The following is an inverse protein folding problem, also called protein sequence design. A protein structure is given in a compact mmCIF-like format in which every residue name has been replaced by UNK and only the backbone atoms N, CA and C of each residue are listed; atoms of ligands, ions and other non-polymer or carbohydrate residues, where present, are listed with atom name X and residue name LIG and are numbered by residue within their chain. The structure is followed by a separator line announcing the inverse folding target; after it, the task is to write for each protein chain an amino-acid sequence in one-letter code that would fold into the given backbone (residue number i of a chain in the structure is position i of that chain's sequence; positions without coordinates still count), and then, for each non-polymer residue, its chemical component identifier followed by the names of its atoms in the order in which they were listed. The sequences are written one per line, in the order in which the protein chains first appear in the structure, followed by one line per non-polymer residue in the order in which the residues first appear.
data_IF_215693912001
#
_entry.id   IF_215693912001
#
_cell.length_a   1.000
_cell.length_b   1.000
_cell.length_c   1.000
_cell.angle_alpha   90.00
_cell.angle_beta   90.00
_cell.angle_gamma   90.00
#
_symmetry.space_group_name_H-M   'P 1'
#
loop_
_entity.id
_entity.type
_entity.pdbx_description
1 polymer ?
#
# COMPACT_ATOMS: atom_id res chain seq x y z
N UNK A 1 -129.04 33.39 9.95
CA UNK A 1 -128.39 34.68 9.71
C UNK A 1 -126.26 33.77 9.86
N UNK A 2 -125.45 34.04 8.91
CA UNK A 2 -125.58 34.72 7.70
C UNK A 2 -123.84 34.33 7.31
N UNK A 3 -124.47 34.60 5.87
CA UNK A 3 -122.61 34.12 4.90
C UNK A 3 -121.51 33.35 5.03
N UNK A 4 -121.24 32.55 3.96
CA UNK A 4 -120.50 32.40 2.84
C UNK A 4 -118.97 32.49 2.71
N UNK A 5 -117.92 31.40 2.37
CA UNK A 5 -118.27 31.98 0.82
C UNK A 5 -117.11 30.33 0.45
N UNK A 6 -117.77 29.85 -0.94
CA UNK A 6 -117.66 29.37 -2.37
C UNK A 6 -116.01 28.82 -2.48
N UNK A 7 -116.75 27.65 -2.79
CA UNK A 7 -115.79 26.60 -3.74
C UNK A 7 -115.85 26.23 -4.81
N UNK A 8 -114.76 27.01 -6.02
CA UNK A 8 -114.98 26.11 -7.12
C UNK A 8 -113.19 25.76 -7.79
N UNK A 9 -113.51 24.28 -8.50
CA UNK A 9 -111.79 23.71 -8.71
C UNK A 9 -111.65 24.52 -9.48
N UNK A 10 -110.05 24.55 -9.39
CA UNK A 10 -109.27 24.56 -10.38
C UNK A 10 -108.10 23.43 -10.67
N UNK A 11 -108.22 23.14 -11.57
CA UNK A 11 -107.44 21.60 -12.26
C UNK A 11 -106.20 22.08 -12.16
N UNK A 12 -105.16 20.74 -11.55
CA UNK A 12 -103.53 20.85 -11.43
C UNK A 12 -103.22 20.46 -13.20
N UNK A 13 -102.33 21.72 -13.48
CA UNK A 13 -101.48 21.29 -14.07
C UNK A 13 -99.95 20.37 -13.80
N UNK A 14 -99.54 19.24 -14.41
CA UNK A 14 -98.54 18.39 -13.80
C UNK A 14 -96.78 19.14 -14.59
N UNK A 15 -96.31 19.55 -14.21
CA UNK A 15 -94.85 20.23 -14.44
C UNK A 15 -94.25 19.05 -14.40
N UNK A 16 -93.58 18.30 -15.57
CA UNK A 16 -92.51 17.21 -15.87
C UNK A 16 -91.23 17.58 -15.37
N UNK A 17 -90.47 16.00 -14.94
CA UNK A 17 -90.12 16.24 -13.69
C UNK A 17 -88.62 16.80 -14.47
N UNK A 18 -87.91 17.48 -13.57
CA UNK A 18 -86.70 17.94 -14.04
C UNK A 18 -85.32 16.40 -13.95
N UNK A 19 -85.05 16.70 -15.65
CA UNK A 19 -83.83 15.34 -15.92
C UNK A 19 -82.52 16.11 -14.90
N UNK A 20 -82.81 15.09 -14.03
CA UNK A 20 -80.67 15.49 -13.49
C UNK A 20 -79.96 14.97 -14.51
N UNK A 21 -79.59 15.60 -14.97
CA UNK A 21 -78.20 14.86 -16.12
C UNK A 21 -76.89 14.35 -14.43
N UNK A 22 -77.26 13.28 -13.99
CA UNK A 22 -75.88 12.79 -13.53
C UNK A 22 -75.03 12.46 -14.09
N UNK A 23 -73.99 13.35 -14.50
CA UNK A 23 -72.76 13.56 -14.49
C UNK A 23 -71.98 12.10 -14.22
N UNK A 24 -72.39 10.75 -14.69
CA UNK A 24 -71.16 10.11 -14.69
C UNK A 24 -69.56 10.44 -13.86
N UNK A 25 -68.98 10.02 -12.58
CA UNK A 25 -68.29 10.33 -12.04
C UNK A 25 -67.20 9.70 -12.91
N UNK A 26 -66.30 10.50 -12.74
CA UNK A 26 -65.21 10.12 -13.75
C UNK A 26 -64.68 8.85 -13.69
N UNK A 27 -63.87 8.01 -14.43
CA UNK A 27 -63.24 7.10 -14.15
C UNK A 27 -62.49 6.66 -13.19
N UNK A 28 -61.76 5.79 -12.38
CA UNK A 28 -61.00 5.36 -11.30
C UNK A 28 -59.74 5.18 -11.88
N UNK A 29 -58.82 5.76 -11.65
CA UNK A 29 -56.94 6.10 -12.56
C UNK A 29 -56.55 6.48 -11.43
N UNK A 30 -55.12 5.81 -11.72
CA UNK A 30 -54.16 5.85 -10.86
C UNK A 30 -52.33 5.68 -11.65
N UNK A 31 -52.17 7.14 -11.33
CA UNK A 31 -50.71 7.42 -11.66
C UNK A 31 -49.75 7.50 -11.23
N UNK A 32 -48.33 7.20 -11.16
CA UNK A 32 -46.97 7.50 -10.77
C UNK A 32 -46.23 9.17 -11.61
N UNK A 33 -46.39 9.98 -11.12
CA UNK A 33 -45.99 11.69 -11.08
C UNK A 33 -45.14 12.00 -10.14
N UNK A 34 -44.33 11.56 -9.43
CA UNK A 34 -43.34 12.46 -8.99
C UNK A 34 -42.38 10.84 -8.72
N UNK A 35 -41.16 10.52 -9.21
CA UNK A 35 -40.17 9.36 -9.23
C UNK A 35 -38.71 10.13 -9.76
N UNK A 36 -37.21 9.43 -9.77
CA UNK A 36 -36.22 9.98 -10.34
C UNK A 36 -36.04 9.49 -11.43
N UNK A 37 -35.22 9.90 -12.70
CA UNK A 37 -34.79 8.89 -13.87
C UNK A 37 -33.71 7.80 -13.27
N UNK A 38 -33.01 8.57 -12.08
CA UNK A 38 -31.41 7.56 -11.94
C UNK A 38 -31.54 7.89 -10.17
N UNK A 39 -31.14 6.62 -9.49
CA UNK A 39 -30.85 6.67 -8.37
C UNK A 39 -29.52 5.29 -8.29
N UNK A 40 -28.81 5.83 -7.26
CA UNK A 40 -27.74 5.13 -6.71
C UNK A 40 -28.54 3.82 -6.20
N UNK A 41 -28.10 2.08 -6.24
CA UNK A 41 -28.14 1.40 -5.16
C UNK A 41 -27.80 1.82 -3.75
N UNK A 42 -29.29 0.86 -2.90
CA UNK A 42 -29.58 1.51 -1.69
C UNK A 42 -29.32 3.02 -1.28
N UNK A 43 -29.65 3.64 -2.22
CA UNK A 43 -30.34 5.09 -1.94
C UNK A 43 -31.49 5.46 -2.05
N UNK A 44 -31.95 5.90 -0.39
CA UNK A 44 -33.71 5.71 -0.50
C UNK A 44 -34.28 6.96 -1.12
N UNK A 45 -35.56 7.05 -1.59
CA UNK A 45 -35.92 7.85 -2.33
C UNK A 45 -37.34 7.65 -2.52
N UNK A 46 -38.53 8.58 -2.22
CA UNK A 46 -39.25 9.00 -2.71
C UNK A 46 -40.23 8.54 -4.24
N UNK A 47 -41.61 7.69 -4.29
CA UNK A 47 -41.83 7.45 -5.60
C UNK A 47 -43.54 7.94 -4.85
N UNK A 48 -44.15 9.03 -5.44
CA UNK A 48 -45.28 9.34 -5.36
C UNK A 48 -46.17 9.25 -6.41
N UNK A 49 -47.74 9.39 -6.46
CA UNK A 49 -48.63 9.40 -7.82
C UNK A 49 -49.84 9.64 -6.93
N UNK A 50 -50.88 9.76 -8.02
CA UNK A 50 -51.83 10.62 -7.90
C UNK A 50 -52.98 9.42 -8.38
N UNK A 51 -54.62 9.73 -7.54
CA UNK A 51 -54.94 8.73 -7.84
C UNK A 51 -56.82 9.08 -7.36
N UNK A 52 -57.85 9.36 -8.96
CA UNK A 52 -58.98 9.60 -8.75
C UNK A 52 -60.13 8.63 -8.43
N UNK A 53 -60.69 8.68 -7.35
CA UNK A 53 -61.81 7.53 -7.10
C UNK A 53 -61.54 6.27 -6.25
N UNK A 54 -60.53 6.24 -5.91
CA UNK A 54 -59.93 5.13 -4.76
C UNK A 54 -59.32 6.20 -3.47
N UNK A 55 -59.60 6.90 -2.83
CA UNK A 55 -59.73 7.36 -1.55
C UNK A 55 -59.55 5.81 -0.86
N UNK A 56 -58.78 5.77 0.27
CA UNK A 56 -58.34 4.67 1.13
C UNK A 56 -58.06 3.61 0.62
N UNK A 57 -58.38 3.16 -0.80
CA UNK A 57 -57.82 2.09 -1.36
C UNK A 57 -56.16 1.70 -1.22
N UNK A 58 -55.87 0.63 -1.18
CA UNK A 58 -54.70 0.18 -0.95
C UNK A 58 -53.75 0.21 -2.04
N UNK A 59 -52.33 0.76 -1.99
CA UNK A 59 -51.93 0.77 -4.01
C UNK A 59 -50.81 -0.18 -3.77
N UNK A 60 -50.76 -0.94 -4.70
CA UNK A 60 -49.31 -1.78 -4.64
C UNK A 60 -48.69 -1.20 -6.03
N UNK A 61 -47.60 -1.17 -5.39
CA UNK A 61 -46.11 -1.05 -6.89
C UNK A 61 -45.99 -2.28 -7.09
N UNK A 62 -45.76 -2.66 -8.23
CA UNK A 62 -44.76 -3.29 -8.78
C UNK A 62 -43.55 -2.96 -9.66
N UNK A 63 -42.50 -4.11 -9.65
CA UNK A 63 -41.48 -4.14 -10.34
C UNK A 63 -40.59 -4.80 -10.53
N UNK A 64 -40.81 -4.63 -12.42
CA UNK A 64 -40.48 -5.63 -13.26
C UNK A 64 -41.19 -6.49 -13.60
N UNK A 65 -42.82 -6.17 -13.68
CA UNK A 65 -43.58 -7.29 -13.55
C UNK A 65 -43.51 -8.50 -12.50
N UNK A 66 -42.68 -8.78 -11.84
CA UNK A 66 -42.54 -9.34 -10.93
C UNK A 66 -42.43 -9.39 -8.97
N UNK A 67 -41.84 -8.33 -8.89
CA UNK A 67 -41.76 -8.23 -7.12
C UNK A 67 -43.08 -7.13 -6.85
N UNK A 68 -43.60 -7.13 -6.20
CA UNK A 68 -45.34 -6.48 -5.57
C UNK A 68 -44.82 -5.91 -4.24
N UNK A 69 -44.91 -4.44 -3.72
CA UNK A 69 -44.76 -4.38 -2.42
C UNK A 69 -46.68 -3.12 -2.01
N UNK A 70 -46.18 -3.11 -1.13
CA UNK A 70 -47.68 -1.99 -0.65
C UNK A 70 -46.79 -0.53 -0.62
N UNK A 71 -47.63 0.60 -1.28
CA UNK A 71 -47.39 1.71 -1.53
C UNK A 71 -48.03 2.67 -0.82
N UNK A 72 -48.69 1.77 0.56
CA UNK A 72 -49.63 3.08 1.34
C UNK A 72 -50.93 2.81 0.36
N UNK A 73 -51.69 3.34 1.15
CA UNK A 73 -52.97 3.39 0.04
C UNK A 73 -53.37 5.04 -0.03
N UNK A 74 -54.64 5.29 -1.11
CA UNK A 74 -54.72 6.67 -1.23
C UNK A 74 -54.92 7.27 -0.14
N UNK A 75 -54.97 8.39 -0.32
CA UNK A 75 -55.31 9.38 0.56
C UNK A 75 -56.81 10.52 0.30
N UNK A 76 -56.92 11.11 0.97
CA UNK A 76 -58.47 11.83 0.44
C UNK A 76 -58.45 12.85 -0.33
N UNK A 77 -57.23 13.65 -0.56
CA UNK A 77 -56.30 14.54 -1.27
C UNK A 77 -56.44 13.54 -2.85
N UNK A 78 -56.32 12.06 -2.82
CA UNK A 78 -56.19 11.02 -3.96
C UNK A 78 -54.02 11.03 -3.88
N UNK A 79 -53.34 11.80 -2.80
CA UNK A 79 -52.28 10.88 -2.95
C UNK A 79 -52.33 10.12 -2.58
N UNK A 80 -50.82 9.05 -2.64
CA UNK A 80 -50.20 8.78 -2.47
C UNK A 80 -48.55 8.33 -2.44
N UNK A 81 -47.71 7.75 -1.45
CA UNK A 81 -46.44 7.98 -1.78
C UNK A 81 -45.85 6.65 -0.90
N UNK A 82 -44.17 6.35 -1.38
CA UNK A 82 -43.66 5.36 -0.71
C UNK A 82 -42.24 5.82 -0.76
N UNK A 83 -41.99 5.43 0.26
CA UNK A 83 -40.44 5.29 -0.15
C UNK A 83 -39.51 4.15 0.01
N UNK A 84 -38.87 4.29 -1.19
CA UNK A 84 -38.41 2.58 -2.26
C UNK A 84 -36.29 3.00 -2.35
N UNK A 85 -36.14 1.73 -2.51
CA UNK A 85 -34.62 1.47 -2.39
C UNK A 85 -34.10 0.27 -3.24
N UNK A 86 -33.60 0.51 -4.40
CA UNK A 86 -32.75 -1.09 -4.83
C UNK A 86 -31.94 -1.26 -4.25
N UNK A 87 -31.55 -2.66 -4.44
CA UNK A 87 -30.34 -3.25 -3.72
C UNK A 87 -29.60 -3.63 -5.04
N UNK A 88 -30.10 -3.44 -6.08
CA UNK A 88 -28.95 -3.90 -7.59
C UNK A 88 -29.41 -3.01 -8.95
N UNK A 89 -27.91 -3.07 -9.43
CA UNK A 89 -27.96 -2.18 -10.62
C UNK A 89 -29.10 -2.84 -11.69
N UNK A 90 -29.04 -1.65 -12.87
CA UNK A 90 -29.55 -1.96 -13.79
C UNK A 90 -31.10 -1.09 -13.94
N UNK A 91 -31.69 -1.03 -15.01
CA UNK A 91 -33.04 -0.53 -15.65
C UNK A 91 -34.17 -1.58 -14.92
N UNK A 92 -35.05 -0.77 -14.33
CA UNK A 92 -36.10 -1.10 -13.26
C UNK A 92 -37.66 -0.63 -13.98
N UNK A 93 -38.21 -1.50 -14.22
CA UNK A 93 -40.07 -1.10 -14.62
C UNK A 93 -41.14 -1.07 -13.37
N UNK A 94 -41.44 0.20 -13.31
CA UNK A 94 -42.40 0.45 -12.09
C UNK A 94 -43.83 0.59 -12.77
N UNK A 95 -44.91 -0.08 -11.99
CA UNK A 95 -46.12 0.25 -11.86
C UNK A 95 -47.11 -0.01 -10.99
N UNK A 96 -48.05 1.14 -10.86
CA UNK A 96 -48.82 0.95 -9.58
C UNK A 96 -49.89 0.87 -10.09
N UNK A 97 -50.62 -0.15 -8.81
CA UNK A 97 -52.14 -0.36 -8.97
C UNK A 97 -52.94 -0.66 -7.58
N UNK A 98 -53.97 -0.70 -8.13
CA UNK A 98 -54.88 -0.61 -7.26
C UNK A 98 -55.99 -2.13 -7.33
N UNK A 99 -56.08 -2.85 -6.66
CA UNK A 99 -57.13 -4.07 -6.83
C UNK A 99 -58.40 -3.78 -6.72
N UNK A 100 -59.26 -3.56 -7.57
CA UNK A 100 -60.78 -3.10 -7.94
C UNK A 100 -61.63 -4.55 -8.44
N UNK A 101 -62.66 -4.10 -8.38
CA UNK A 101 -63.54 -5.61 -9.03
C UNK A 101 -64.33 -4.92 -10.27
N UNK A 102 -64.29 -5.06 -11.29
CA UNK A 102 -64.21 -6.60 -11.51
C UNK A 102 -62.21 -6.70 -12.12
N UNK A 103 -61.80 -5.63 -12.84
CA UNK A 103 -60.85 -5.20 -13.34
C UNK A 103 -59.38 -4.62 -12.13
N UNK A 104 -58.37 -4.61 -11.40
CA UNK A 104 -57.73 -3.74 -11.12
C UNK A 104 -57.43 -2.46 -11.87
N UNK A 105 -57.21 -1.48 -11.38
CA UNK A 105 -56.98 0.02 -11.79
C UNK A 105 -55.30 0.19 -11.99
N UNK A 106 -54.58 0.39 -13.44
CA UNK A 106 -53.07 0.50 -12.99
C UNK A 106 -52.88 1.45 -14.02
N UNK A 107 -51.31 2.11 -13.48
CA UNK A 107 -51.12 2.59 -14.00
C UNK A 107 -50.26 2.96 -15.43
N UNK A 108 -49.64 4.20 -15.87
CA UNK A 108 -48.55 3.49 -16.44
C UNK A 108 -47.04 2.90 -16.03
N UNK A 109 -46.43 2.66 -16.87
CA UNK A 109 -45.26 2.12 -16.94
C UNK A 109 -44.00 3.12 -16.45
N UNK A 110 -43.43 3.83 -15.47
CA UNK A 110 -42.23 4.44 -15.57
C UNK A 110 -41.09 3.19 -15.47
N UNK A 111 -39.73 3.96 -15.67
CA UNK A 111 -38.09 3.63 -15.78
C UNK A 111 -37.54 4.07 -15.49
N UNK A 112 -36.52 3.65 -14.05
CA UNK A 112 -35.58 4.27 -12.99
C UNK A 112 -34.02 3.23 -13.41
N UNK A 113 -33.32 4.04 -13.88
CA UNK A 113 -31.30 3.77 -14.11
C UNK A 113 -30.95 3.49 -12.53
N UNK A 114 -31.28 2.07 -11.73
CA UNK A 114 -30.28 2.41 -11.21
C UNK A 114 -28.93 2.16 -11.18
N UNK A 115 -28.09 2.68 -10.50
CA UNK A 115 -26.67 2.80 -10.75
C UNK A 115 -25.86 2.57 -9.83
N UNK A 116 -24.68 2.31 -9.79
CA UNK A 116 -23.41 2.16 -8.87
C UNK A 116 -23.52 3.13 -7.72
N UNK A 117 -23.47 3.05 -6.65
CA UNK A 117 -23.10 4.16 -5.92
C UNK A 117 -22.21 4.86 -5.81
N UNK A 118 -21.53 5.96 -5.79
CA UNK A 118 -20.18 6.30 -5.74
C UNK A 118 -19.53 5.86 -4.51
N UNK A 119 -19.00 5.41 -4.86
CA UNK A 119 -17.35 5.50 -3.82
C UNK A 119 -16.89 6.28 -2.79
N UNK A 120 -17.15 6.39 -1.47
CA UNK A 120 -17.32 6.93 -0.45
C UNK A 120 -15.84 7.31 -0.07
N UNK A 121 -15.32 5.83 0.01
CA UNK A 121 -13.94 5.58 0.20
C UNK A 121 -12.92 5.42 -1.02
N UNK A 122 -12.05 6.19 -1.15
CA UNK A 122 -10.69 6.42 -2.30
C UNK A 122 -9.51 6.36 -1.40
N UNK A 123 -8.85 5.91 -2.52
CA UNK A 123 -7.26 5.12 -2.11
C UNK A 123 -6.90 6.45 -3.85
N UNK A 124 -5.76 7.13 -3.43
CA UNK A 124 -5.34 7.58 -4.41
C UNK A 124 -4.07 7.16 -4.52
N UNK A 125 -3.64 6.50 -5.79
CA UNK A 125 -2.16 5.67 -5.69
C UNK A 125 -1.45 6.37 -5.99
N UNK A 126 0.06 5.90 -5.19
CA UNK A 126 1.50 6.63 -5.20
C UNK A 126 2.07 6.49 -6.68
N UNK A 127 2.72 7.70 -7.14
CA UNK A 127 2.73 8.24 -8.02
C UNK A 127 4.41 7.83 -8.22
N UNK A 128 5.01 7.43 -7.23
CA UNK A 128 6.46 7.04 -7.25
C UNK A 128 6.41 5.14 -7.02
N UNK A 129 7.41 5.11 -7.30
CA UNK A 129 8.09 3.57 -7.04
C UNK A 129 7.52 3.42 -5.35
N UNK A 130 7.11 1.82 -5.54
CA UNK A 130 7.30 1.55 -3.78
C UNK A 130 8.14 0.99 -3.16
N UNK A 131 8.71 0.76 -2.47
CA UNK A 131 10.27 -0.03 -2.52
C UNK A 131 10.24 -0.68 -1.22
N UNK A 132 10.69 -1.74 -0.59
CA UNK A 132 10.59 -2.39 0.87
C UNK A 132 11.97 -1.35 1.41
N UNK A 133 11.54 -1.30 2.76
CA UNK A 133 12.29 -0.86 4.06
C UNK A 133 12.12 0.51 3.74
N UNK A 134 11.11 1.06 3.14
CA UNK A 134 11.19 2.84 3.37
C UNK A 134 9.48 3.05 3.26
N UNK A 135 9.35 3.98 4.12
CA UNK A 135 8.05 4.56 4.58
C UNK A 135 7.46 4.97 2.93
N UNK A 136 6.04 4.90 2.75
CA UNK A 136 5.50 5.37 1.72
C UNK A 136 4.13 5.97 2.08
N UNK A 137 3.54 7.25 1.87
CA UNK A 137 2.67 7.97 2.64
C UNK A 137 2.02 7.03 1.28
N UNK A 138 0.69 6.79 1.82
CA UNK A 138 -0.69 6.17 1.36
C UNK A 138 -1.70 7.82 2.11
N UNK A 139 -2.56 8.25 0.61
CA UNK A 139 -3.29 8.81 0.99
C UNK A 139 -4.98 8.83 0.18
N UNK A 140 -6.05 9.39 0.77
CA UNK A 140 -6.92 9.19 0.15
C UNK A 140 -8.49 9.87 0.55
N UNK A 141 -9.17 10.18 -0.14
CA UNK A 141 -10.80 10.73 0.27
C UNK A 141 -11.71 9.74 1.10
N UNK A 142 -12.45 10.13 1.78
CA UNK A 142 -12.96 9.82 3.00
C UNK A 142 -14.80 10.34 2.89
N UNK A 143 -15.48 10.50 1.91
CA UNK A 143 -16.27 11.57 1.61
C UNK A 143 -18.02 11.02 3.15
N UNK A 144 -18.07 12.12 3.31
CA UNK A 144 -19.33 12.42 4.06
C UNK A 144 -18.73 11.28 5.40
N UNK A 145 -17.66 10.99 5.19
CA UNK A 145 -17.51 10.43 6.88
C UNK A 145 -17.16 11.66 7.93
N UNK A 146 -16.98 11.83 9.31
CA UNK A 146 -16.83 12.68 10.03
C UNK A 146 -15.37 12.80 10.41
N UNK A 147 -15.13 14.05 10.56
CA UNK A 147 -13.79 14.08 11.39
C UNK A 147 -13.39 13.39 12.24
N UNK A 148 -12.58 12.65 12.76
CA UNK A 148 -12.37 12.06 13.97
C UNK A 148 -12.46 10.91 13.55
N UNK A 149 -13.24 10.14 12.78
CA UNK A 149 -13.64 9.06 12.42
C UNK A 149 -11.76 8.06 12.05
N UNK A 150 -12.02 6.73 12.65
CA UNK A 150 -11.09 5.89 12.74
C UNK A 150 -11.40 5.12 11.18
N UNK A 151 -10.30 4.56 10.37
CA UNK A 151 -9.77 4.05 9.60
C UNK A 151 -9.27 3.01 10.12
N UNK A 152 -9.48 1.61 8.97
CA UNK A 152 -8.13 0.74 9.26
C UNK A 152 -8.11 0.24 7.79
N UNK A 153 -6.45 0.50 7.87
CA UNK A 153 -5.43 -0.18 6.78
C UNK A 153 -4.77 -1.36 6.69
N UNK A 154 -5.24 -2.86 6.28
CA UNK A 154 -5.19 -3.84 6.10
C UNK A 154 -4.01 -4.62 4.46
N UNK A 155 -3.26 -4.96 5.03
CA UNK A 155 -2.05 -5.80 3.82
C UNK A 155 -2.74 -7.45 3.47
N UNK A 156 -3.19 -7.75 2.53
CA UNK A 156 -2.91 -9.22 2.16
C UNK A 156 -4.60 -9.83 2.87
N UNK A 157 -5.38 -8.86 3.36
CA UNK A 157 -6.74 -9.60 3.99
C UNK A 157 -6.24 -10.15 5.52
N UNK A 158 -5.00 -10.09 6.02
CA UNK A 158 -4.44 -10.55 7.10
C UNK A 158 -4.26 -9.20 8.14
N UNK A 159 -3.53 -8.57 7.43
CA UNK A 159 -2.46 -7.69 8.36
C UNK A 159 -2.53 -5.84 8.48
N UNK A 160 -3.18 -5.78 9.51
CA UNK A 160 -3.12 -4.62 9.94
C UNK A 160 -1.98 -3.53 9.48
N UNK A 161 -2.22 -2.70 8.80
CA UNK A 161 -0.86 -1.92 8.62
C UNK A 161 -1.16 -0.58 9.69
N UNK A 162 -1.90 0.42 9.41
CA UNK A 162 -2.25 1.61 10.19
C UNK A 162 -4.18 1.90 10.52
N UNK A 163 -3.83 2.92 11.32
CA UNK A 163 -5.28 3.20 11.86
C UNK A 163 -5.29 4.59 11.51
N UNK A 164 -5.51 5.16 10.12
CA UNK A 164 -5.83 6.47 10.03
C UNK A 164 -7.09 7.02 10.03
N UNK A 165 -6.59 8.61 10.85
CA UNK A 165 -8.13 9.22 11.09
C UNK A 165 -8.84 10.34 10.06
N UNK A 166 -9.90 10.34 9.86
CA UNK A 166 -9.92 10.98 8.75
C UNK A 166 -10.21 12.89 8.71
N UNK A 167 -10.12 13.47 8.39
CA UNK A 167 -9.71 15.24 8.58
C UNK A 167 -10.19 15.57 7.72
N UNK A 168 -11.10 16.57 7.51
CA UNK A 168 -11.46 17.13 6.15
C UNK A 168 -11.73 16.39 4.87
N UNK A 169 -12.48 15.45 5.39
CA UNK A 169 -13.31 14.00 4.24
C UNK A 169 -12.20 13.21 3.50
N UNK A 170 -10.57 13.49 4.57
CA UNK A 170 -9.35 12.92 3.61
C UNK A 170 -9.27 11.68 4.78
N UNK A 171 -8.12 11.75 4.44
CA UNK A 171 -7.51 10.09 5.39
C UNK A 171 -5.65 10.31 4.96
N UNK A 172 -4.67 10.01 5.30
CA UNK A 172 -3.29 9.39 4.91
C UNK A 172 -2.52 8.58 5.90
N UNK A 173 -1.55 7.80 5.69
CA UNK A 173 -0.84 7.06 6.67
C UNK A 173 0.38 7.07 6.15
N UNK A 174 1.20 6.32 6.43
CA UNK A 174 2.48 5.57 5.96
C UNK A 174 2.68 4.68 6.43
N UNK A 175 3.14 3.82 5.04
CA UNK A 175 3.04 2.49 5.55
C UNK A 175 4.64 1.66 5.44
N UNK A 176 5.10 0.83 6.04
CA UNK A 176 5.88 0.16 5.68
C UNK A 176 5.99 -1.35 5.55
N UNK A 177 7.21 -2.25 4.21
CA UNK A 177 7.08 -3.29 3.64
C UNK A 177 8.51 -3.91 3.98
N UNK A 178 8.14 -5.04 4.49
CA UNK A 178 9.87 -5.56 4.65
C UNK A 178 10.17 -6.97 3.26
N UNK A 179 9.11 -6.69 2.59
CA UNK A 179 9.06 -7.83 1.70
C UNK A 179 8.36 -7.32 0.31
N UNK A 180 9.41 -7.34 -0.97
CA UNK A 180 8.72 -7.22 -1.81
C UNK A 180 7.46 -8.28 -2.12
N UNK A 181 6.85 -7.49 -3.69
CA UNK A 181 6.00 -8.32 -4.27
C UNK A 181 4.68 -7.37 -4.37
N UNK A 182 3.91 -8.02 -4.73
CA UNK A 182 1.91 -7.18 -4.75
C UNK A 182 1.24 -7.66 -3.42
N UNK A 183 0.76 -6.37 -3.19
CA UNK A 183 0.44 -6.08 -2.03
C UNK A 183 -1.17 -5.87 -2.10
N UNK A 184 -2.17 -6.42 -1.53
CA UNK A 184 -3.15 -6.07 -2.07
C UNK A 184 -3.88 -5.39 -0.44
N UNK A 185 -4.08 -3.87 -0.77
CA UNK A 185 -4.24 -2.71 0.22
C UNK A 185 -5.76 -2.74 0.36
N UNK A 186 -6.46 -2.92 1.38
CA UNK A 186 -7.60 -2.44 1.94
C UNK A 186 -7.88 -1.54 2.80
N UNK A 187 -8.24 -0.45 2.46
CA UNK A 187 -8.71 0.63 3.56
C UNK A 187 -10.35 0.45 3.81
N UNK A 188 -10.41 -0.08 5.17
CA UNK A 188 -12.14 -0.08 5.66
C UNK A 188 -12.51 0.68 6.52
N UNK A 189 -13.80 1.55 6.12
CA UNK A 189 -14.31 1.80 7.44
C UNK A 189 -15.57 1.09 8.15
N UNK A 190 -15.88 0.19 7.40
CA UNK A 190 -16.94 -0.92 8.23
C UNK A 190 -17.19 -1.97 6.86
N UNK A 191 -17.65 -3.03 7.48
CA UNK A 191 -17.84 -4.59 6.49
C UNK A 191 -18.54 -3.88 4.81
N UNK A 192 -19.34 -2.66 5.01
CA UNK A 192 -20.15 -2.56 3.91
C UNK A 192 -19.37 -1.53 3.11
N UNK A 193 -18.49 -0.44 3.73
CA UNK A 193 -17.62 0.23 2.75
C UNK A 193 -15.98 0.42 3.29
N UNK A 194 -15.79 -0.42 2.30
CA UNK A 194 -13.93 -0.53 1.81
C UNK A 194 -13.81 0.02 0.41
N UNK A 195 -12.05 0.27 0.19
CA UNK A 195 -11.58 0.39 -0.78
C UNK A 195 -10.58 -0.29 -0.67
N UNK A 196 -9.99 -0.85 -2.23
CA UNK A 196 -8.61 -1.62 -2.58
C UNK A 196 -7.81 -1.53 -3.59
N UNK A 197 -6.77 -1.52 -3.20
CA UNK A 197 -5.66 -0.98 -4.56
C UNK A 197 -4.46 -1.88 -4.18
N UNK A 198 -4.02 -2.64 -5.39
CA UNK A 198 -3.18 -3.39 -5.44
C UNK A 198 -1.82 -2.40 -5.89
N UNK A 199 -0.84 -2.61 -4.79
CA UNK A 199 0.46 -2.25 -4.59
C UNK A 199 1.72 -2.98 -5.33
N UNK A 200 2.64 -2.49 -5.82
CA UNK A 200 3.42 -3.13 -6.72
C UNK A 200 4.97 -3.14 -6.03
N UNK A 201 5.23 -3.40 -4.41
CA UNK A 201 6.84 -3.14 -4.00
C UNK A 201 7.67 -3.73 -4.38
N UNK A 202 8.54 -2.82 -5.00
CA UNK A 202 9.91 -3.65 -5.09
C UNK A 202 10.57 -3.80 -4.10
N UNK A 203 11.60 -4.85 -4.04
CA UNK A 203 12.63 -5.28 -2.80
C UNK A 203 13.47 -4.13 -3.29
N UNK A 204 13.76 -3.01 -1.97
CA UNK A 204 15.31 -1.64 -2.16
C UNK A 204 16.05 -2.31 -2.43
N UNK A 205 16.35 -2.50 -3.72
CA UNK A 205 17.99 -2.82 -4.31
C UNK A 205 18.96 -2.72 -3.28
N UNK A 206 18.96 -3.82 -2.58
CA UNK A 206 20.41 -3.92 -1.71
C UNK A 206 21.15 -5.22 -2.62
N UNK A 207 21.37 -4.67 -4.21
CA UNK A 207 22.63 -5.02 -5.42
C UNK A 207 23.80 -5.91 -5.07
N UNK A 208 23.97 -5.82 -3.22
CA UNK A 208 25.19 -6.54 -3.49
C UNK A 208 24.62 -8.02 -3.23
N UNK A 209 25.54 -9.24 -3.74
CA UNK A 209 25.35 -10.35 -4.08
C UNK A 209 27.04 -10.56 -3.36
N UNK A 210 26.70 -11.03 -2.00
CA UNK A 210 27.68 -11.67 -1.02
C UNK A 210 27.97 -13.30 -1.27
N UNK A 211 28.43 -13.58 -2.06
CA UNK A 211 28.83 -15.39 -1.98
C UNK A 211 29.27 -15.85 -0.66
N UNK A 212 28.28 -16.21 0.06
CA UNK A 212 27.98 -16.99 1.23
C UNK A 212 29.75 -17.83 1.33
N UNK A 213 30.06 -17.92 3.04
CA UNK A 213 30.95 -18.68 3.39
C UNK A 213 31.47 -19.91 2.46
N UNK A 214 30.08 -20.69 2.58
CA UNK A 214 29.83 -22.08 2.10
C UNK A 214 30.39 -22.60 0.72
N UNK A 215 30.17 -21.40 -0.01
CA UNK A 215 30.21 -21.27 -1.34
C UNK A 215 32.00 -21.95 -1.71
N UNK A 216 33.10 -21.61 -0.56
CA UNK A 216 34.40 -21.82 -1.15
C UNK A 216 35.03 -22.87 -0.01
N UNK A 217 34.55 -22.88 1.23
CA UNK A 217 35.03 -24.03 2.22
C UNK A 217 33.99 -24.18 2.97
N UNK A 218 33.87 -25.73 3.51
CA UNK A 218 33.00 -26.51 4.18
C UNK A 218 33.32 -26.32 5.73
N UNK A 219 34.60 -25.34 5.95
CA UNK A 219 34.83 -25.31 7.32
C UNK A 219 34.35 -23.65 7.74
N UNK A 220 33.55 -24.33 8.91
CA UNK A 220 32.49 -22.70 9.70
C UNK A 220 33.98 -21.65 10.00
N UNK A 221 33.56 -20.96 10.62
CA UNK A 221 34.40 -19.53 11.10
C UNK A 221 34.27 -20.54 12.58
N UNK A 222 36.22 -20.66 13.13
CA UNK A 222 35.42 -20.86 14.37
C UNK A 222 35.08 -19.98 15.79
N UNK A 223 34.12 -21.30 16.25
CA UNK A 223 33.33 -20.81 17.61
C UNK A 223 33.76 -20.11 18.71
N UNK A 224 34.71 -20.56 19.16
CA UNK A 224 35.90 -20.07 20.32
C UNK A 224 36.36 -18.47 19.95
N UNK A 225 36.41 -18.11 18.56
CA UNK A 225 36.96 -16.67 18.22
C UNK A 225 36.00 -15.52 18.91
N UNK A 226 36.44 -14.33 19.51
CA UNK A 226 35.78 -13.33 20.23
C UNK A 226 34.77 -12.93 19.99
N UNK A 227 33.47 -12.70 20.19
CA UNK A 227 32.70 -11.58 19.44
C UNK A 227 33.13 -10.18 19.45
N UNK A 228 32.46 -9.99 17.89
CA UNK A 228 32.80 -8.52 17.33
C UNK A 228 31.73 -7.67 18.16
N UNK A 229 31.79 -7.06 19.12
CA UNK A 229 30.92 -5.66 19.78
C UNK A 229 30.58 -4.32 19.62
N UNK A 230 29.71 -4.25 19.10
CA UNK A 230 29.10 -2.88 18.57
C UNK A 230 30.23 -2.11 17.25
N UNK A 231 30.63 -3.04 16.36
CA UNK A 231 31.28 -2.38 14.81
C UNK A 231 31.17 -1.33 14.30
N UNK A 232 31.34 -0.09 14.53
CA UNK A 232 31.29 0.92 14.35
C UNK A 232 32.25 1.57 12.93
N UNK A 233 33.07 0.76 12.57
CA UNK A 233 34.32 1.07 11.21
C UNK A 233 34.09 -0.24 10.66
N UNK A 234 34.75 0.32 9.14
CA UNK A 234 34.74 -0.22 8.39
C UNK A 234 36.34 -0.02 7.94
N UNK A 235 37.48 -0.98 7.73
CA UNK A 235 38.71 -1.02 7.32
C UNK A 235 38.70 -1.19 5.97
N UNK A 236 39.65 -0.86 5.42
CA UNK A 236 40.06 -1.53 3.90
C UNK A 236 41.30 -1.99 3.97
N UNK A 237 41.29 -3.30 3.23
CA UNK A 237 42.76 -3.64 3.03
C UNK A 237 42.71 -4.48 1.48
N UNK A 238 44.42 -4.59 1.52
CA UNK A 238 44.73 -5.19 0.84
C UNK A 238 44.92 -7.02 0.59
N UNK A 239 45.05 -8.13 -0.08
CA UNK A 239 45.50 -9.16 0.22
C UNK A 239 46.91 -9.54 -0.04
N UNK A 240 47.82 -8.38 -0.66
CA UNK A 240 49.01 -8.56 -0.99
C UNK A 240 49.45 -9.96 -1.52
N UNK A 241 48.21 -10.13 -2.38
CA UNK A 241 48.64 -11.32 -3.30
C UNK A 241 48.63 -10.73 -5.20
N UNK A 242 49.75 -11.14 -5.97
CA UNK A 242 49.07 -10.53 -7.58
C UNK A 242 48.02 -11.09 -7.72
N UNK A 243 47.27 -10.48 -8.53
CA UNK A 243 45.64 -9.85 -8.85
C UNK A 243 45.54 -10.81 -9.48
N UNK A 244 44.01 -11.38 -9.41
CA UNK A 244 43.79 -12.26 -10.25
C UNK A 244 43.74 -11.37 -11.52
N UNK A 245 43.46 -11.72 -12.80
CA UNK A 245 42.49 -10.98 -14.09
C UNK A 245 40.83 -10.60 -13.46
N UNK A 246 40.39 -9.71 -14.15
CA UNK A 246 39.12 -9.26 -13.81
C UNK A 246 38.16 -9.78 -14.46
N UNK A 247 38.33 -10.77 -15.05
CA UNK A 247 37.44 -11.87 -15.52
C UNK A 247 38.11 -13.09 -15.63
N UNK A 248 38.37 -13.34 -14.14
CA UNK A 248 38.69 -14.65 -13.84
C UNK A 248 37.35 -15.73 -13.84
N UNK A 249 37.17 -16.81 -13.79
CA UNK A 249 36.35 -17.89 -13.16
C UNK A 249 36.08 -17.90 -12.04
N UNK A 250 34.85 -17.87 -11.36
CA UNK A 250 34.83 -18.33 -10.10
C UNK A 250 35.03 -19.46 -9.17
N UNK A 251 35.84 -20.01 -10.28
CA UNK A 251 36.91 -21.15 -9.56
C UNK A 251 37.99 -20.90 -8.99
N UNK A 252 38.51 -20.08 -9.85
CA UNK A 252 40.41 -19.49 -9.75
C UNK A 252 39.61 -18.50 -8.22
N UNK A 253 38.54 -17.97 -8.45
CA UNK A 253 38.58 -16.74 -6.58
C UNK A 253 38.56 -17.13 -5.56
N UNK A 254 37.71 -18.93 -5.90
CA UNK A 254 37.54 -19.80 -4.76
C UNK A 254 38.79 -20.27 -4.43
N UNK A 255 39.57 -20.56 -5.39
CA UNK A 255 40.89 -20.73 -5.01
C UNK A 255 41.96 -19.52 -4.00
N UNK A 256 42.17 -18.42 -4.96
CA UNK A 256 42.09 -17.27 -4.28
C UNK A 256 41.45 -17.46 -2.95
N UNK A 257 40.65 -17.25 -2.23
CA UNK A 257 39.57 -17.02 -1.14
C UNK A 257 40.36 -18.69 0.38
N UNK A 258 40.54 -19.48 -0.32
CA UNK A 258 41.61 -20.94 0.25
C UNK A 258 42.53 -20.48 0.11
N UNK A 259 43.64 -19.89 -0.74
CA UNK A 259 44.96 -19.42 -0.32
C UNK A 259 45.02 -18.33 0.46
N UNK A 260 44.34 -17.53 0.46
CA UNK A 260 44.42 -16.33 1.69
C UNK A 260 43.85 -16.79 2.95
N UNK A 261 42.98 -17.79 3.23
CA UNK A 261 43.22 -18.96 4.60
C UNK A 261 44.37 -19.33 4.94
N UNK A 262 44.75 -19.88 3.99
CA UNK A 262 45.98 -20.94 3.83
C UNK A 262 47.10 -19.85 4.90
N UNK A 263 47.31 -18.90 4.03
CA UNK A 263 48.62 -17.88 4.44
C UNK A 263 47.97 -17.30 5.57
N UNK A 264 47.17 -17.22 5.85
CA UNK A 264 46.50 -16.78 7.58
C UNK A 264 46.71 -17.79 8.45
N UNK A 265 46.59 -19.11 8.08
CA UNK A 265 46.32 -20.39 8.82
C UNK A 265 47.89 -20.50 9.38
N UNK A 266 48.69 -20.68 8.12
CA UNK A 266 49.83 -21.32 8.41
C UNK A 266 51.47 -20.45 8.49
N UNK A 267 50.96 -19.14 7.54
CA UNK A 267 51.82 -17.94 7.83
C UNK A 267 52.04 -17.24 8.92
N UNK A 268 50.62 -16.20 9.14
CA UNK A 268 50.44 -15.33 9.89
C UNK A 268 49.91 -16.22 11.47
N UNK A 269 49.52 -17.24 11.58
CA UNK A 269 49.32 -18.24 12.65
C UNK A 269 48.34 -17.41 13.36
N UNK A 270 46.94 -17.33 12.26
CA UNK A 270 45.35 -17.08 12.75
C UNK A 270 44.92 -18.00 12.79
N UNK A 271 43.58 -18.04 13.66
CA UNK A 271 42.67 -19.28 14.08
C UNK A 271 42.13 -19.51 12.69
N UNK A 272 41.88 -18.45 11.69
CA UNK A 272 41.01 -18.02 10.32
C UNK A 272 41.31 -17.57 9.47
N UNK A 273 40.77 -17.40 7.96
CA UNK A 273 40.95 -15.99 7.61
C UNK A 273 40.73 -14.88 7.94
N UNK A 274 41.41 -13.31 7.72
CA UNK A 274 41.57 -12.10 9.27
C UNK A 274 40.20 -11.66 8.37
N UNK A 275 39.80 -11.35 7.35
CA UNK A 275 39.23 -10.21 6.72
C UNK A 275 37.45 -11.09 6.74
N UNK A 276 36.74 -10.03 7.29
CA UNK A 276 34.72 -10.40 6.94
C UNK A 276 34.40 -10.51 5.51
N UNK A 277 35.13 -9.60 4.86
CA UNK A 277 35.08 -9.59 3.35
C UNK A 277 35.41 -9.63 2.57
N UNK A 278 36.02 -10.24 1.44
CA UNK A 278 36.87 -9.97 0.27
C UNK A 278 36.08 -9.39 -1.02
N UNK A 279 36.61 -8.62 -1.74
CA UNK A 279 36.34 -8.16 -3.04
C UNK A 279 37.37 -8.37 -4.15
N UNK A 280 36.82 -9.15 -5.37
CA UNK A 280 37.99 -9.69 -6.05
C UNK A 280 37.64 -9.00 -6.88
N UNK A 281 38.58 -9.32 -8.00
CA UNK A 281 38.76 -7.82 -9.35
C UNK A 281 37.55 -8.00 -10.23
N UNK A 282 37.03 -9.44 -10.31
CA UNK A 282 35.90 -9.47 -10.85
C UNK A 282 34.45 -8.54 -10.51
N UNK A 283 34.83 -7.92 -9.87
CA UNK A 283 34.01 -7.13 -8.35
C UNK A 283 32.84 -8.61 -7.86
N UNK A 284 32.99 -10.20 -7.55
CA UNK A 284 32.74 -10.78 -6.86
C UNK A 284 32.89 -10.40 -5.39
N UNK A 285 32.05 -10.82 -4.42
CA UNK A 285 32.35 -10.67 -3.25
C UNK A 285 32.15 -11.69 -2.26
N UNK A 286 33.18 -12.35 -1.41
CA UNK A 286 33.12 -13.24 -0.96
C UNK A 286 32.78 -12.73 0.91
N UNK A 287 32.40 -13.89 1.47
CA UNK A 287 32.00 -14.14 2.94
C UNK A 287 33.13 -14.62 3.33
N UNK A 288 34.43 -14.11 4.28
CA UNK A 288 35.36 -14.75 4.72
C UNK A 288 34.68 -14.98 6.11
N UNK A 289 35.47 -14.50 7.63
CA UNK A 289 35.23 -14.37 8.68
C UNK A 289 33.76 -14.07 8.84
N UNK A 290 33.38 -14.76 9.61
CA UNK A 290 32.01 -14.71 10.23
C UNK A 290 32.21 -12.97 10.74
N UNK A 291 31.09 -11.71 10.47
CA UNK A 291 31.15 -10.58 10.78
C UNK A 291 30.50 -10.46 12.18
N UNK A 292 29.77 -11.99 12.37
CA UNK A 292 29.80 -11.64 14.31
C UNK A 292 30.70 -12.12 14.59
N UNK A 293 32.22 -12.07 14.31
CA UNK A 293 33.10 -12.87 15.16
C UNK A 293 34.28 -11.83 14.96
N UNK A 294 35.13 -11.13 15.97
CA UNK A 294 36.22 -10.51 15.79
C UNK A 294 36.79 -10.93 14.76
N UNK A 295 37.64 -9.87 13.82
CA UNK A 295 38.51 -10.09 12.70
C UNK A 295 40.08 -10.10 13.07
N UNK A 296 40.86 -10.71 12.08
CA UNK A 296 42.19 -10.17 12.93
C UNK A 296 42.96 -9.53 11.58
N UNK A 297 42.60 -8.38 10.93
CA UNK A 297 43.03 -7.80 10.10
C UNK A 297 43.42 -6.24 10.47
N UNK A 298 43.14 -5.86 11.11
CA UNK A 298 44.10 -4.64 11.56
C UNK A 298 44.66 -5.06 13.82
N UNK A 299 45.47 -4.38 14.24
CA UNK A 299 45.29 -4.76 15.54
C UNK A 299 44.65 -4.65 16.58
N UNK A 300 43.49 -3.66 15.97
CA UNK A 300 42.60 -3.01 17.40
C UNK A 300 40.98 -4.29 17.16
N UNK A 301 41.28 -4.30 15.70
CA UNK A 301 39.96 -5.23 15.49
C UNK A 301 38.33 -4.96 16.02
N UNK A 302 38.09 -3.80 15.88
CA UNK A 302 36.57 -2.82 16.47
C UNK A 302 35.49 -2.73 15.31
N UNK A 303 35.78 -3.09 14.32
CA UNK A 303 35.15 -3.00 12.94
C UNK A 303 35.20 -4.14 12.37
N UNK A 304 34.15 -3.91 10.93
CA UNK A 304 34.66 -4.72 9.56
C UNK A 304 35.73 -4.26 8.70
N UNK A 305 36.75 -5.58 8.88
CA UNK A 305 37.55 -5.80 7.91
C UNK A 305 37.19 -6.33 6.36
N UNK A 306 37.33 -5.66 5.31
CA UNK A 306 37.18 -5.78 3.79
C UNK A 306 38.34 -5.46 3.22
N UNK A 307 38.98 -6.99 2.61
CA UNK A 307 40.03 -6.75 1.77
C UNK A 307 39.56 -6.53 0.54
N UNK A 308 40.47 -6.18 -0.29
CA UNK A 308 40.47 -5.86 -2.08
C UNK A 308 41.49 -6.97 -2.55
N UNK A 309 41.28 -7.38 -3.24
CA UNK A 309 42.22 -9.10 -3.56
C UNK A 309 43.20 -7.70 -4.36
N UNK A 310 44.58 -8.24 -4.40
CA UNK A 310 45.62 -7.53 -5.11
C UNK A 310 46.83 -7.36 -4.56
N UNK A 311 47.49 -6.86 -4.78
CA UNK A 311 49.20 -6.44 -4.84
C UNK A 311 49.19 -4.60 -5.04
N UNK A 312 48.88 -3.66 -4.25
CA UNK A 312 48.38 -2.69 -4.41
C UNK A 312 49.77 -1.86 -3.70
N UNK A 313 50.92 -2.25 -3.72
CA UNK A 313 52.06 -1.58 -3.47
C UNK A 313 52.76 -0.97 -4.37
N UNK A 314 52.82 -1.30 -5.30
CA UNK A 314 53.31 -0.67 -6.71
C UNK A 314 52.55 0.33 -7.33
N UNK A 315 52.27 0.23 -8.68
CA UNK A 315 51.31 0.33 -9.50
C UNK A 315 50.12 0.06 -9.96
N UNK A 316 49.81 -1.07 -9.65
CA UNK A 316 48.57 -1.60 -9.86
C UNK A 316 47.55 -0.76 -9.36
N UNK A 317 46.56 -0.67 -9.71
CA UNK A 317 44.72 0.55 -9.22
C UNK A 317 43.72 -0.67 -9.26
N UNK A 318 42.66 -0.37 -8.64
CA UNK A 318 42.03 -0.84 -8.32
C UNK A 318 40.46 -0.60 -9.55
N UNK A 319 40.21 -1.70 -10.27
CA UNK A 319 40.16 -1.76 -11.61
C UNK A 319 38.12 -1.79 -11.37
N UNK A 320 36.96 -0.96 -12.67
CA UNK A 320 36.13 -0.68 -12.57
C UNK A 320 34.51 -1.61 -11.77
N UNK A 321 34.82 -2.91 -12.37
CA UNK A 321 34.25 -3.68 -11.45
C UNK A 321 34.37 -3.58 -9.58
N UNK A 322 35.99 -3.98 -9.30
CA UNK A 322 35.98 -4.56 -7.94
C UNK A 322 35.18 -3.30 -7.23
N UNK A 323 35.95 -1.80 -7.90
CA UNK A 323 35.77 -0.74 -6.80
C UNK A 323 34.18 -0.23 -6.82
N UNK A 324 33.25 -1.07 -7.40
CA UNK A 324 31.94 -0.71 -7.56
C UNK A 324 31.56 -1.63 -6.70
N UNK A 325 31.97 -2.91 -6.52
CA UNK A 325 31.80 -3.72 -5.35
C UNK A 325 32.07 -3.68 -3.98
N UNK A 326 33.44 -2.74 -4.01
CA UNK A 326 33.79 -1.77 -2.76
C UNK A 326 32.71 -1.23 -1.98
N UNK A 327 32.23 -0.13 -2.82
CA UNK A 327 31.42 0.74 -2.87
C UNK A 327 29.60 0.73 -2.24
N UNK A 328 29.56 -0.21 -3.42
CA UNK A 328 28.71 -2.01 -2.82
C UNK A 328 28.43 -2.36 -1.10
N UNK A 329 29.49 -2.81 -0.98
CA UNK A 329 29.74 -3.63 -0.05
C UNK A 329 30.17 -2.73 0.90
N UNK A 330 30.14 -2.21 0.98
CA UNK A 330 30.47 -0.52 2.12
C UNK A 330 29.19 -0.02 2.00
N UNK A 331 28.31 0.56 1.30
CA UNK A 331 27.29 0.80 1.52
C UNK A 331 26.13 -0.23 2.00
N UNK A 332 26.50 -1.77 2.24
CA UNK A 332 25.42 -2.48 2.71
C UNK A 332 25.92 -2.53 4.58
N UNK A 333 26.92 -2.91 4.58
CA UNK A 333 27.83 -2.84 5.62
C UNK A 333 27.43 -1.30 6.61
N UNK A 334 27.31 0.32 5.91
CA UNK A 334 27.13 1.14 6.68
C UNK A 334 25.37 1.40 6.88
N UNK A 335 24.92 0.50 6.15
CA UNK A 335 23.32 0.31 6.55
C UNK A 335 23.04 -0.81 7.75
N UNK A 336 23.85 -1.70 7.81
CA UNK A 336 23.98 -2.72 8.74
C UNK A 336 23.87 -2.65 10.24
N UNK A 337 25.25 -1.49 10.33
CA UNK A 337 25.76 -0.95 11.12
C UNK A 337 25.33 0.32 11.89
N UNK A 338 24.02 1.09 10.94
CA UNK A 338 23.57 1.93 11.27
C UNK A 338 24.98 3.61 11.26
N UNK A 339 25.61 3.38 10.21
CA UNK A 339 26.47 4.27 9.87
C UNK A 339 25.79 5.25 8.85
N UNK A 340 25.51 6.01 8.97
CA UNK A 340 24.72 7.59 8.27
C UNK A 340 25.54 8.47 7.58
N UNK A 341 26.63 8.93 8.30
CA UNK A 341 27.49 9.43 7.54
C UNK A 341 29.31 8.79 7.82
N UNK A 342 29.67 8.22 6.44
CA UNK A 342 30.74 8.19 6.22
C UNK A 342 31.59 8.89 6.27
N UNK A 343 31.40 9.54 5.80
CA UNK A 343 32.73 10.76 5.56
C UNK A 343 33.13 11.82 6.71
N UNK A 344 32.57 12.37 7.66
CA UNK A 344 32.66 13.19 8.79
C UNK A 344 33.29 12.19 9.61
N UNK A 345 34.72 13.11 9.87
CA UNK A 345 35.93 12.30 11.25
C UNK A 345 35.10 12.31 12.59
N UNK A 346 35.57 11.36 13.08
CA UNK A 346 35.30 11.19 14.72
C UNK A 346 36.07 10.42 15.18
N UNK A 347 36.44 10.49 16.41
CA UNK A 347 37.17 10.50 17.41
C UNK A 347 37.22 8.38 17.74
N UNK A 348 38.60 7.91 16.91
CA UNK A 348 39.27 6.75 16.37
C UNK A 348 40.25 6.36 17.03
N UNK A 349 40.60 5.68 18.09
CA UNK A 349 41.69 4.94 18.43
C UNK A 349 42.65 4.62 17.25
N UNK A 350 43.86 4.75 17.92
CA UNK A 350 45.16 4.18 16.49
C UNK A 350 46.29 2.94 17.45
N UNK A 351 46.82 2.28 17.08
CA UNK A 351 47.62 1.69 17.15
C UNK A 351 48.70 2.05 18.52
N UNK A 352 49.09 3.31 18.08
CA UNK A 352 50.15 4.09 18.95
C UNK A 352 49.71 4.66 20.64
N UNK A 353 48.69 4.06 20.85
CA UNK A 353 47.65 4.10 21.85
C UNK A 353 47.17 5.52 21.94
N UNK A 354 46.73 6.36 21.02
CA UNK A 354 46.64 7.49 20.95
C UNK A 354 44.85 7.61 19.83
N UNK A 355 44.29 8.35 19.60
CA UNK A 355 43.05 9.38 18.77
C UNK A 355 43.26 9.72 18.41
N UNK A 356 42.64 9.82 17.07
CA UNK A 356 42.67 10.10 15.65
C UNK A 356 41.02 10.26 14.98
N UNK A 357 40.74 12.04 14.96
CA UNK A 357 39.66 12.12 13.58
C UNK A 357 39.54 11.54 12.58
N UNK A 358 39.28 10.15 12.15
CA UNK A 358 39.08 9.56 11.38
C UNK A 358 37.60 9.23 10.93
N UNK A 359 37.38 8.73 9.31
CA UNK A 359 35.92 9.02 9.04
C UNK A 359 35.55 7.08 9.38
N UNK A 360 34.10 7.04 9.16
CA UNK A 360 33.71 5.60 9.56
C UNK A 360 34.49 4.55 8.40
N UNK A 361 34.49 4.68 7.07
CA UNK A 361 35.21 3.89 6.41
C UNK A 361 37.24 4.66 6.38
N UNK A 362 37.48 3.44 6.81
CA UNK A 362 39.42 3.99 6.67
C UNK A 362 40.14 3.01 5.75
N UNK A 363 41.70 3.54 5.65
CA UNK A 363 42.41 2.57 4.93
C UNK A 363 43.70 1.88 6.27
N UNK A 364 44.05 0.53 6.24
CA UNK A 364 44.49 -0.15 7.23
C UNK A 364 45.61 1.15 7.85
N UNK A 365 46.35 1.75 6.87
CA UNK A 365 47.71 2.66 7.22
C UNK A 365 46.97 3.56 8.28
N UNK A 366 45.24 3.81 8.37
CA UNK A 366 44.55 5.42 9.04
C UNK A 366 45.48 4.84 10.52
N UNK A 367 45.29 3.81 10.92
CA UNK A 367 45.12 3.15 12.35
C UNK A 367 46.50 2.58 12.54
N UNK A 368 47.14 1.90 11.56
CA UNK A 368 48.42 1.20 12.04
C UNK A 368 49.86 1.30 10.96
N UNK A 369 50.98 1.57 11.56
CA UNK A 369 51.85 1.52 10.59
C UNK A 369 51.98 0.91 9.31
N UNK A 370 51.66 0.55 8.65
CA UNK A 370 51.37 -0.58 7.48
C UNK A 370 51.55 0.72 5.67
N UNK A 371 51.73 0.03 5.14
CA UNK A 371 51.27 0.55 3.41
C UNK A 371 50.07 0.17 3.05
N UNK A 372 49.28 -0.86 3.61
CA UNK A 372 48.14 -1.19 3.76
C UNK A 372 47.24 -0.18 3.84
N UNK A 373 46.23 0.16 2.35
CA UNK A 373 45.55 -0.48 1.25
C UNK A 373 46.07 -0.34 0.19
N UNK A 374 47.74 0.33 0.35
CA UNK A 374 48.55 0.74 -0.66
C UNK A 374 47.99 1.79 -1.58
N UNK A 375 47.93 1.50 -2.80
CA UNK A 375 47.28 2.97 -3.85
C UNK A 375 45.47 2.56 -3.90
N UNK A 376 45.02 1.92 -3.54
CA UNK A 376 43.64 2.00 -2.63
C UNK A 376 43.29 3.27 -1.89
N UNK A 377 44.41 3.64 -1.69
CA UNK A 377 44.21 4.51 0.10
C UNK A 377 43.90 5.78 -0.79
N UNK A 378 44.36 5.96 -2.13
CA UNK A 378 44.37 7.70 -2.96
C UNK A 378 42.33 7.63 -3.00
N UNK A 379 41.81 6.27 -3.00
CA UNK A 379 40.04 6.21 -3.37
C UNK A 379 39.48 6.43 -2.64
N UNK A 380 40.01 6.68 -0.61
CA UNK A 380 39.12 6.31 0.07
C UNK A 380 38.22 8.05 0.18
N UNK A 381 38.57 8.85 -0.06
CA UNK A 381 37.60 9.84 0.00
C UNK A 381 36.82 9.45 -1.12
N UNK A 382 36.62 9.37 -2.58
CA UNK A 382 35.89 9.10 -3.30
C UNK A 382 34.86 7.83 -3.07
N UNK A 383 34.94 7.04 -2.69
CA UNK A 383 34.80 5.85 -1.98
C UNK A 383 33.69 6.21 -0.86
N UNK A 384 34.13 7.12 0.00
CA UNK A 384 33.47 7.85 1.29
C UNK A 384 31.85 7.97 0.32
N UNK A 385 32.37 9.20 -0.28
CA UNK A 385 31.46 10.25 -0.71
C UNK A 385 30.16 9.19 -1.95
N UNK A 386 31.19 8.26 -2.50
CA UNK A 386 29.60 7.37 -3.20
C UNK A 386 29.09 6.47 -2.44
N UNK A 387 29.83 6.01 -1.14
CA UNK A 387 28.73 5.57 -0.36
C UNK A 387 27.64 5.92 -0.02
N UNK A 388 28.11 7.45 1.05
CA UNK A 388 27.35 8.53 1.30
C UNK A 388 25.84 8.60 -0.16
N UNK A 389 26.53 8.83 -0.94
CA UNK A 389 25.30 9.01 -1.86
C UNK A 389 23.87 7.96 -1.99
N UNK A 390 24.53 7.02 -1.74
CA UNK A 390 24.02 5.68 -1.99
C UNK A 390 23.39 5.32 -0.30
N UNK A 391 22.99 5.75 0.90
CA UNK A 391 22.87 6.05 1.94
C UNK A 391 21.78 6.59 1.92
#
# INVERSE_FOLDING_TARGET
MVFSTTNLQGTTVSSPPATILVLDAPPATIAITNFPDRVAVRQSFLISGTAIGLTGQPVTLTVDNQFRTSAGSVAADGSWQITFQFLQVGTRRLTASVDTTPTPVISNTVTITVIAASPRLIITPPTSPIFTETAIELTGEARGFADGEQLIVRADRQFILARPIVRNQRWQTFLFFNQGGQRLIEVIASEQESAQIILNVQATPSSVNVLPRSVWTVNPTPEGLPNLVNPRRITLHHTVIAALPSNASQTQEIQRMRQVRDIHLNSSGYSDIGYHYIVMPSGRIYEGRSSRKRGAHDVINDGIGVAVDGDFQGSLRVGPPQYEAVVAVCTMLCRRLGITDPVSPVSTPTADFGTRPLPRILGHRDRVATICPGTLYGRLAEIRRDVRRNL
#
